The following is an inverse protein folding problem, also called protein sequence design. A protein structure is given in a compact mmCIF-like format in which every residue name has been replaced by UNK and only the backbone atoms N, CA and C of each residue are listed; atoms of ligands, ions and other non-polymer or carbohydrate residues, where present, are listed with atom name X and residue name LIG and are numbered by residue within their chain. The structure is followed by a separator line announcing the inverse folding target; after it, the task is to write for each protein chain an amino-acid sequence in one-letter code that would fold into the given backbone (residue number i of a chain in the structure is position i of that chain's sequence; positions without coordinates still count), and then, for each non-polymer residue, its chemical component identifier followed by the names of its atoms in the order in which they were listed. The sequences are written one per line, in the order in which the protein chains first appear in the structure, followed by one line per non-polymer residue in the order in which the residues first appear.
data_IF_836421287641
#
_entry.id   IF_836421287641
#
_cell.length_a   1.000
_cell.length_b   1.000
_cell.length_c   1.000
_cell.angle_alpha   90.00
_cell.angle_beta   90.00
_cell.angle_gamma   90.00
#
_symmetry.space_group_name_H-M   'P 1'
#
loop_
_entity.id
_entity.type
_entity.pdbx_description
1 polymer ?
#
# COMPACT_ATOMS: atom_id res chain seq x y z
N UNK A 1 17.68 5.21 12.15
CA UNK A 1 17.47 3.11 11.85
C UNK A 1 18.38 3.01 12.93
N UNK A 2 19.74 2.94 13.12
CA UNK A 2 20.80 2.23 13.78
C UNK A 2 20.59 2.03 15.39
N UNK A 3 20.25 3.38 15.98
CA UNK A 3 19.44 3.49 17.13
C UNK A 3 18.28 2.89 17.76
N UNK A 4 17.28 2.03 16.79
CA UNK A 4 16.51 1.49 16.50
C UNK A 4 16.25 0.10 16.28
N UNK A 5 18.09 -0.49 16.02
CA UNK A 5 18.02 -1.81 15.51
C UNK A 5 17.47 -1.81 14.36
N UNK A 6 17.08 -1.12 13.28
CA UNK A 6 16.83 -1.75 11.97
C UNK A 6 17.78 -1.17 10.64
N UNK A 7 17.91 -2.56 10.02
CA UNK A 7 19.06 -2.46 9.14
C UNK A 7 18.89 -1.88 7.74
N UNK A 8 17.59 -2.44 7.26
CA UNK A 8 16.48 -2.05 5.98
C UNK A 8 15.77 -1.09 5.70
N UNK A 9 15.38 -0.56 5.10
CA UNK A 9 14.25 0.47 4.56
C UNK A 9 13.66 0.81 3.46
N UNK A 10 12.67 0.91 3.54
CA UNK A 10 11.94 1.24 2.00
C UNK A 10 11.62 2.50 2.22
N UNK A 11 12.21 3.43 1.45
CA UNK A 11 11.97 5.06 0.77
C UNK A 11 10.80 5.33 -0.34
N UNK A 12 9.92 5.73 0.15
CA UNK A 12 8.67 6.51 -0.84
C UNK A 12 8.35 7.73 -0.28
N UNK A 13 7.90 8.18 -2.22
CA UNK A 13 7.22 9.40 -2.00
C UNK A 13 5.89 9.21 -1.20
N UNK A 14 5.76 9.88 0.23
CA UNK A 14 4.48 10.42 0.96
C UNK A 14 3.54 11.13 0.11
N UNK A 15 2.31 10.72 0.75
CA UNK A 15 1.00 11.39 0.26
C UNK A 15 0.95 12.78 0.46
N UNK A 16 0.31 13.52 -0.72
CA UNK A 16 -0.49 13.08 -1.62
C UNK A 16 0.13 12.55 -3.00
N UNK A 17 1.36 12.75 -2.62
CA UNK A 17 2.09 11.60 -4.00
C UNK A 17 1.97 12.06 -5.29
N UNK A 18 2.18 11.98 -6.48
CA UNK A 18 1.66 12.56 -8.01
C UNK A 18 0.67 12.13 -8.42
N UNK A 19 -0.34 11.54 -7.41
CA UNK A 19 -1.92 11.45 -8.17
C UNK A 19 -3.40 12.14 -8.41
N UNK A 20 -2.69 13.61 -7.42
CA UNK A 20 -3.49 14.84 -7.79
C UNK A 20 -2.87 15.57 -8.53
N UNK A 21 -2.19 15.28 -8.92
CA UNK A 21 -1.29 16.53 -10.42
C UNK A 21 -1.87 16.17 -11.76
N UNK A 22 -1.80 17.04 -12.54
CA UNK A 22 -2.04 16.99 -13.99
C UNK A 22 -0.96 15.63 -14.46
N UNK A 23 -1.31 15.14 -16.02
CA UNK A 23 -0.49 14.59 -16.72
C UNK A 23 0.87 14.98 -16.92
N UNK A 24 1.28 16.25 -16.86
CA UNK A 24 2.50 16.25 -17.56
C UNK A 24 3.35 16.66 -15.75
N UNK A 25 2.40 17.22 -15.00
CA UNK A 25 3.12 17.80 -13.37
C UNK A 25 3.71 15.93 -13.29
N UNK A 26 2.60 15.44 -12.74
CA UNK A 26 2.48 14.16 -12.50
C UNK A 26 3.74 13.14 -13.57
N UNK A 27 4.33 13.37 -14.56
CA UNK A 27 5.40 12.86 -15.33
C UNK A 27 6.90 13.06 -14.83
N UNK A 28 6.65 14.74 -15.02
CA UNK A 28 8.07 15.79 -14.11
C UNK A 28 8.60 15.29 -13.18
N UNK A 29 7.47 15.25 -11.60
CA UNK A 29 7.67 15.44 -10.50
C UNK A 29 7.63 13.54 -10.11
N UNK A 30 7.34 12.67 -10.42
CA UNK A 30 7.77 11.02 -10.43
C UNK A 30 9.21 10.73 -10.95
N UNK A 31 9.26 11.37 -11.87
CA UNK A 31 11.07 10.72 -12.78
C UNK A 31 12.20 11.70 -11.75
N UNK A 32 11.86 12.83 -11.28
CA UNK A 32 12.66 13.50 -10.26
C UNK A 32 12.84 12.86 -9.08
N UNK A 33 11.65 12.66 -8.47
CA UNK A 33 11.41 11.90 -6.99
C UNK A 33 12.33 10.42 -7.22
N UNK A 34 12.01 9.48 -8.52
CA UNK A 34 12.27 8.57 -8.59
C UNK A 34 14.08 8.20 -8.71
N UNK A 35 14.08 9.36 -9.19
CA UNK A 35 15.38 9.35 -9.24
C UNK A 35 16.50 10.00 -7.84
N UNK A 36 15.74 10.59 -7.38
CA UNK A 36 16.05 11.55 -6.05
C UNK A 36 16.26 9.86 -5.07
N UNK A 37 15.05 9.40 -4.87
CA UNK A 37 15.22 7.66 -4.53
C UNK A 37 16.12 6.80 -5.03
N UNK A 38 16.63 6.46 -5.91
CA UNK A 38 18.13 5.80 -6.45
C UNK A 38 19.13 6.36 -6.44
N UNK A 39 19.45 7.55 -6.47
CA UNK A 39 20.64 8.28 -5.51
C UNK A 39 20.64 8.16 -4.00
N UNK A 40 19.38 8.11 -3.35
CA UNK A 40 19.71 7.91 -2.18
C UNK A 40 20.45 6.07 -1.77
N UNK A 41 19.72 5.32 -2.17
CA UNK A 41 19.77 4.31 -2.57
C UNK A 41 21.37 3.59 -3.04
N UNK A 42 21.70 4.40 -4.36
CA UNK A 42 23.22 3.98 -4.63
C UNK A 42 23.81 5.01 -3.73
N UNK A 43 23.61 5.11 -2.80
CA UNK A 43 24.49 5.53 -1.73
C UNK A 43 24.48 4.58 -0.65
N UNK A 44 23.74 4.38 -0.06
CA UNK A 44 23.34 3.39 0.56
C UNK A 44 22.91 1.81 0.32
N UNK A 45 23.18 1.10 -0.68
CA UNK A 45 22.18 -0.27 -0.85
C UNK A 45 22.05 -1.16 -0.45
N UNK A 46 22.98 -0.95 1.34
CA UNK A 46 22.60 -2.27 1.91
C UNK A 46 21.43 -2.01 3.16
N UNK A 47 21.22 -0.68 2.72
CA UNK A 47 20.13 0.32 4.06
C UNK A 47 18.78 0.51 3.16
N UNK A 48 18.64 0.74 2.00
CA UNK A 48 17.46 1.31 1.51
C UNK A 48 17.37 0.73 0.19
N UNK A 49 15.80 -0.06 0.08
CA UNK A 49 15.49 -0.01 -1.36
C UNK A 49 14.32 0.97 -1.80
N UNK A 50 13.50 0.96 -2.90
CA UNK A 50 12.50 2.20 -3.39
C UNK A 50 11.13 1.78 -3.71
N UNK A 51 10.65 2.33 -3.40
CA UNK A 51 9.13 2.60 -4.09
C UNK A 51 8.95 3.33 -4.95
N UNK A 52 9.08 3.16 -6.00
CA UNK A 52 8.80 4.32 -7.41
C UNK A 52 7.68 4.88 -7.37
N UNK A 53 7.24 6.06 -7.35
CA UNK A 53 6.19 6.66 -7.88
C UNK A 53 5.67 6.88 -8.92
N UNK A 54 4.54 6.64 -9.77
CA UNK A 54 4.29 6.37 -10.97
C UNK A 54 3.16 7.71 -11.52
N UNK A 55 3.17 8.33 -12.79
CA UNK A 55 2.49 9.18 -13.17
C UNK A 55 1.17 8.30 -14.00
N UNK A 56 0.33 7.94 -12.50
CA UNK A 56 -1.15 7.22 -13.00
C UNK A 56 -1.99 7.93 -13.92
N UNK A 57 -2.17 9.41 -13.99
CA UNK A 57 -2.66 10.12 -14.85
C UNK A 57 -2.67 9.74 -16.05
N UNK A 58 -1.68 9.68 -16.99
CA UNK A 58 -1.27 8.84 -18.03
C UNK A 58 -0.75 7.57 -17.68
N UNK A 59 -1.35 6.60 -18.21
CA UNK A 59 -0.96 5.22 -17.57
C UNK A 59 0.18 4.64 -19.03
N UNK A 60 0.16 5.57 -20.51
CA UNK A 60 1.32 5.07 -20.87
C UNK A 60 2.48 5.23 -20.58
N UNK A 61 2.11 6.51 -19.81
CA UNK A 61 3.79 7.46 -19.00
C UNK A 61 3.95 6.51 -17.99
N UNK A 62 3.19 6.41 -17.58
CA UNK A 62 3.17 5.12 -15.81
C UNK A 62 3.76 4.10 -16.30
N UNK A 63 3.76 2.99 -17.81
CA UNK A 63 3.93 1.83 -18.11
C UNK A 63 5.43 2.46 -18.43
N UNK A 64 5.98 3.52 -19.14
CA UNK A 64 7.27 3.96 -19.70
C UNK A 64 8.07 4.27 -17.99
N UNK A 65 7.80 4.82 -17.18
CA UNK A 65 8.57 4.66 -16.32
C UNK A 65 8.53 3.97 -15.37
N UNK A 66 7.28 3.30 -15.01
CA UNK A 66 7.94 1.38 -14.43
C UNK A 66 9.17 0.70 -14.93
N UNK A 67 9.00 0.69 -16.79
CA UNK A 67 10.36 -0.12 -17.06
C UNK A 67 11.24 0.64 -16.88
N UNK A 68 11.50 1.96 -16.86
CA UNK A 68 12.76 2.92 -16.77
C UNK A 68 13.13 2.68 -15.03
N UNK A 69 12.24 2.90 -14.50
CA UNK A 69 13.14 2.70 -12.84
C UNK A 69 13.32 1.05 -12.55
N UNK A 70 12.55 -0.45 -13.26
CA UNK A 70 13.20 -1.55 -13.30
C UNK A 70 14.49 -1.21 -14.18
N UNK A 71 14.82 -1.05 -14.91
CA UNK A 71 15.80 -1.52 -16.14
C UNK A 71 16.69 -0.30 -15.49
N UNK A 72 16.78 0.87 -15.39
CA UNK A 72 17.91 2.06 -15.02
C UNK A 72 18.54 1.84 -13.31
N UNK A 73 17.24 1.62 -12.87
CA UNK A 73 17.53 1.72 -11.04
C UNK A 73 17.39 0.47 -10.15
N UNK A 74 16.97 -0.01 -11.27
CA UNK A 74 16.69 -2.15 -10.62
C UNK A 74 15.20 -1.81 -9.59
N UNK A 75 14.83 -0.76 -9.29
CA UNK A 75 13.02 -0.68 -8.88
C UNK A 75 12.19 -2.12 -8.43
N UNK A 76 12.16 -2.88 -7.75
CA UNK A 76 11.18 -4.01 -7.26
C UNK A 76 9.84 -3.80 -7.08
N UNK A 77 9.72 -2.60 -6.72
CA UNK A 77 8.19 -1.80 -5.98
C UNK A 77 7.91 -0.37 -6.65
N UNK A 78 6.42 -0.55 -6.48
CA UNK A 78 5.98 0.83 -7.25
C UNK A 78 4.90 1.44 -5.51
N UNK A 79 4.27 2.29 -5.72
CA UNK A 79 3.67 3.31 -4.47
C UNK A 79 2.84 3.92 -5.45
N UNK A 80 1.69 4.28 -4.83
CA UNK A 80 0.31 4.72 -5.36
C UNK A 80 -0.46 5.07 -4.55
N UNK A 81 -0.66 6.45 -4.24
CA UNK A 81 -1.31 7.29 -2.86
C UNK A 81 -2.63 7.60 -3.45
N UNK A 82 -3.31 6.05 -3.27
CA UNK A 82 -4.89 6.33 -3.44
C UNK A 82 -5.11 6.45 -4.81
N UNK A 83 -6.75 7.25 -5.31
CA UNK A 83 -7.09 7.48 -6.67
C UNK A 83 -6.83 8.88 -6.96
N UNK A 84 -6.87 8.75 -8.07
CA UNK A 84 -6.33 10.09 -8.97
C UNK A 84 -7.66 10.63 -9.23
N UNK A 85 -8.34 12.09 -8.78
CA UNK A 85 -8.84 12.67 -8.85
C UNK A 85 -10.35 11.42 -8.61
N UNK A 86 -10.62 11.10 -7.81
CA UNK A 86 -11.74 10.48 -7.59
C UNK A 86 -12.02 9.19 -8.31
N UNK A 87 -10.80 8.61 -9.81
CA UNK A 87 -10.85 7.40 -9.75
C UNK A 87 -10.00 6.79 -9.83
N UNK A 88 -10.21 5.64 -9.21
CA UNK A 88 -9.79 4.00 -8.77
C UNK A 88 -9.04 3.49 -9.89
N UNK A 89 -8.82 2.36 -9.48
CA UNK A 89 -7.45 1.34 -10.19
C UNK A 89 -8.08 0.25 -10.68
N UNK A 90 -9.71 0.13 -10.06
CA UNK A 90 -10.24 -1.06 -10.69
C UNK A 90 -10.85 -0.79 -12.30
N UNK A 91 -10.84 0.98 -12.38
CA UNK A 91 -10.64 1.41 -13.80
C UNK A 91 -10.63 0.61 -14.82
N UNK A 92 -10.82 0.71 -15.96
CA UNK A 92 -10.07 -0.13 -16.97
C UNK A 92 -8.91 0.86 -17.79
N UNK A 93 -9.26 2.39 -17.34
CA UNK A 93 -8.07 3.44 -17.94
C UNK A 93 -6.78 2.88 -16.98
N UNK A 94 -6.63 2.42 -15.74
CA UNK A 94 -5.54 2.17 -14.99
C UNK A 94 -4.95 0.59 -15.27
N UNK A 95 -5.59 -0.39 -16.17
CA UNK A 95 -5.55 -1.85 -16.27
C UNK A 95 -4.12 -1.91 -17.18
N UNK A 96 -3.66 -0.81 -18.09
CA UNK A 96 -2.31 -1.46 -18.39
C UNK A 96 -1.71 -1.11 -17.42
N UNK A 97 -1.45 0.05 -16.69
CA UNK A 97 -0.21 -0.28 -15.33
C UNK A 97 0.04 -1.46 -14.35
N UNK A 98 -1.99 -1.94 -14.14
CA UNK A 98 -1.67 -3.12 -13.29
C UNK A 98 -1.04 -3.56 -14.24
N UNK A 99 -1.38 -4.35 -15.43
CA UNK A 99 -0.93 -5.07 -16.54
C UNK A 99 0.28 -5.62 -16.58
N UNK A 100 1.32 -3.96 -16.65
CA UNK A 100 2.72 -3.98 -16.37
C UNK A 100 3.43 -4.50 -15.50
N UNK A 101 2.91 -4.18 -13.86
CA UNK A 101 3.12 -4.55 -12.71
C UNK A 101 3.41 -5.94 -12.81
N UNK A 102 1.98 -6.58 -13.22
CA UNK A 102 1.82 -8.13 -12.55
C UNK A 102 3.23 -8.85 -13.53
N UNK A 103 2.94 -8.55 -14.92
CA UNK A 103 4.45 -8.83 -15.39
C UNK A 103 5.29 -8.73 -15.44
N UNK A 104 5.73 -7.49 -14.75
CA UNK A 104 7.31 -7.62 -14.48
C UNK A 104 7.46 -8.27 -12.80
N UNK A 105 6.05 -8.75 -12.34
CA UNK A 105 6.04 -9.41 -10.65
C UNK A 105 6.66 -8.27 -9.91
N UNK A 106 5.57 -6.62 -9.48
CA UNK A 106 6.49 -5.82 -8.97
C UNK A 106 4.71 -5.27 -8.29
N UNK A 107 4.97 -5.52 -6.92
CA UNK A 107 3.82 -5.84 -6.03
C UNK A 107 3.83 -3.81 -5.86
N UNK A 108 2.30 -3.68 -5.90
CA UNK A 108 1.98 -2.32 -5.24
C UNK A 108 1.43 -1.83 -3.88
N UNK A 109 2.41 -0.60 -3.58
CA UNK A 109 1.70 -0.18 -2.21
C UNK A 109 0.75 0.69 -2.72
N UNK A 110 -0.14 0.62 -2.07
CA UNK A 110 -1.40 1.11 -1.99
C UNK A 110 -0.98 2.13 -0.51
N UNK A 111 -0.89 3.19 -0.86
CA UNK A 111 -0.52 4.31 0.20
C UNK A 111 -1.94 5.08 0.54
N UNK A 112 -2.71 5.15 1.68
CA UNK A 112 -3.89 6.15 2.04
C UNK A 112 -3.38 7.72 1.26
N UNK A 113 -4.88 8.75 0.51
CA UNK A 113 -4.66 9.21 0.51
C UNK A 113 -6.19 9.97 1.03
N UNK A 114 -6.14 11.45 1.54
CA UNK A 114 -7.86 11.47 1.17
C UNK A 114 -8.74 11.24 0.54
N UNK A 115 -10.07 11.68 1.11
CA UNK A 115 -11.57 10.65 0.19
C UNK A 115 -11.30 12.02 -0.12
N UNK A 116 -11.97 11.81 -1.79
CA UNK A 116 -12.38 12.69 -3.22
C UNK A 116 -13.55 13.51 -2.01
N UNK A 117 -13.26 15.29 -2.92
CA UNK A 117 -13.71 16.61 -1.78
C UNK A 117 -15.10 16.29 -1.92
N UNK A 118 -16.24 15.72 -2.27
CA UNK A 118 -17.92 15.08 -1.84
C UNK A 118 -17.79 14.60 -1.10
N UNK A 119 -16.94 13.87 -0.82
CA UNK A 119 -16.65 13.02 0.27
C UNK A 119 -16.33 13.26 1.69
N UNK A 120 -15.82 14.41 1.68
CA UNK A 120 -14.99 14.80 2.42
C UNK A 120 -16.05 15.75 2.96
N UNK A 121 -16.97 16.56 2.27
CA UNK A 121 -17.90 17.55 2.39
C UNK A 121 -19.04 17.03 3.23
N UNK A 122 -19.13 15.54 2.63
CA UNK A 122 -20.58 15.10 3.32
C UNK A 122 -20.02 14.59 4.76
N UNK A 123 -19.00 13.78 4.56
CA UNK A 123 -18.93 12.65 5.95
C UNK A 123 -18.28 14.23 7.03
N UNK A 124 -17.51 14.76 6.86
CA UNK A 124 -16.41 15.78 7.88
C UNK A 124 -16.94 17.13 7.98
N UNK A 125 -17.77 17.41 6.91
CA UNK A 125 -18.89 19.00 7.17
C UNK A 125 -18.95 19.10 7.97
N UNK A 126 -19.46 20.29 8.76
CA UNK A 126 -19.48 20.92 10.03
C UNK A 126 -19.06 20.70 11.15
N UNK A 127 -17.78 20.05 11.08
CA UNK A 127 -17.30 19.73 12.25
C UNK A 127 -16.16 21.08 12.55
N UNK A 128 -15.62 20.99 13.60
CA UNK A 128 -14.41 22.62 13.76
C UNK A 128 -13.15 22.01 12.50
N UNK A 129 -12.90 22.99 11.84
CA UNK A 129 -11.87 22.91 10.55
C UNK A 129 -10.72 21.81 11.00
N UNK A 130 -10.07 21.97 11.90
CA UNK A 130 -8.76 20.77 12.55
C UNK A 130 -9.37 19.71 12.60
N UNK A 131 -10.77 19.34 13.04
CA UNK A 131 -10.75 18.30 13.80
C UNK A 131 -11.22 17.59 12.22
N UNK A 132 -12.37 18.23 11.52
CA UNK A 132 -12.49 17.76 10.20
C UNK A 132 -11.53 17.48 9.24
N UNK A 133 -10.58 17.84 9.14
CA UNK A 133 -9.58 18.01 8.42
C UNK A 133 -8.30 16.73 8.81
N UNK A 134 -8.19 16.39 10.15
CA UNK A 134 -8.04 14.82 10.71
C UNK A 134 -8.82 13.91 10.61
N UNK A 135 -10.18 14.46 10.70
CA UNK A 135 -11.03 13.10 9.90
C UNK A 135 -10.56 12.72 8.96
N UNK A 136 -10.96 13.33 8.05
CA UNK A 136 -10.49 13.11 6.70
C UNK A 136 -9.07 12.70 6.05
N UNK A 137 -8.16 13.14 6.98
CA UNK A 137 -6.77 12.49 6.99
C UNK A 137 -6.60 10.99 8.04
N UNK A 138 -5.31 11.08 8.46
CA UNK A 138 -4.95 9.74 8.80
C UNK A 138 -6.02 9.40 10.80
N UNK A 139 -6.99 10.25 10.68
CA UNK A 139 -7.66 9.81 11.93
C UNK A 139 -8.52 8.92 11.54
N UNK A 140 -9.18 9.09 9.83
CA UNK A 140 -10.12 7.84 10.10
C UNK A 140 -10.06 7.67 8.44
N UNK A 141 -10.70 8.80 7.23
CA UNK A 141 -11.17 8.84 6.32
C UNK A 141 -9.60 8.54 5.09
N UNK A 142 -8.17 8.27 5.76
CA UNK A 142 -7.54 7.79 4.51
C UNK A 142 -8.02 6.55 4.79
N UNK A 143 -8.11 5.64 6.06
CA UNK A 143 -7.92 4.13 6.10
C UNK A 143 -9.44 3.37 5.37
N UNK A 144 -10.57 4.10 5.40
CA UNK A 144 -11.84 3.72 4.83
C UNK A 144 -11.48 3.83 3.34
N UNK A 145 -10.71 4.72 2.96
CA UNK A 145 -11.01 5.25 1.46
C UNK A 145 -10.15 4.04 1.23
N UNK A 146 -8.58 3.93 2.03
CA UNK A 146 -7.69 3.13 1.19
C UNK A 146 -8.66 1.42 0.96
N UNK A 147 -9.13 1.35 2.04
CA UNK A 147 -9.87 -0.11 2.33
C UNK A 147 -11.33 -0.07 1.01
N UNK A 148 -12.04 1.17 0.95
CA UNK A 148 -12.92 0.73 -0.41
C UNK A 148 -12.26 0.39 -1.47
N UNK A 149 -10.71 1.24 -1.60
CA UNK A 149 -9.69 0.72 -2.68
C UNK A 149 -9.46 -0.20 -3.23
N UNK A 150 -9.15 -0.96 -2.30
CA UNK A 150 -8.99 -2.38 -2.62
C UNK A 150 -9.99 -3.36 -2.79
N UNK A 151 -11.48 -2.96 -2.18
CA UNK A 151 -12.34 -3.58 -2.32
C UNK A 151 -12.95 -3.50 -3.47
N UNK A 152 -12.86 -2.03 -4.24
CA UNK A 152 -13.25 -1.90 -5.79
C UNK A 152 -12.70 -2.25 -6.74
N UNK A 153 -10.54 -2.88 -6.20
CA UNK A 153 -10.54 -3.81 -7.14
C UNK A 153 -10.97 -4.92 -7.27
N UNK A 154 -11.14 -5.71 -6.15
CA UNK A 154 -11.59 -6.84 -5.99
C UNK A 154 -12.80 -6.90 -6.60
N UNK A 155 -14.36 -6.36 -6.38
CA UNK A 155 -15.14 -6.39 -7.28
C UNK A 155 -15.06 -6.03 -8.35
N UNK A 156 -14.48 -4.89 -9.06
CA UNK A 156 -14.05 -4.65 -10.62
C UNK A 156 -13.37 -5.75 -11.36
N UNK A 157 -13.18 -6.77 -10.22
CA UNK A 157 -12.70 -7.82 -11.10
C UNK A 157 -10.94 -7.71 -11.25
N UNK A 158 -10.28 -6.69 -11.07
CA UNK A 158 -8.96 -6.60 -11.22
C UNK A 158 -7.88 -7.66 -11.16
N UNK A 159 -8.02 -8.72 -10.05
CA UNK A 159 -7.32 -9.81 -9.91
C UNK A 159 -8.14 -11.11 -10.06
N UNK A 160 -9.04 -11.03 -11.06
CA UNK A 160 -9.45 -11.65 -12.11
C UNK A 160 -8.64 -12.03 -13.01
N UNK A 161 -8.53 -10.84 -13.17
CA UNK A 161 -7.75 -10.46 -14.64
C UNK A 161 -6.35 -10.25 -14.63
N UNK A 162 -5.90 -9.93 -13.65
CA UNK A 162 -4.61 -10.15 -13.06
C UNK A 162 -3.95 -11.01 -11.62
N UNK A 163 -4.30 -12.67 -12.00
CA UNK A 163 -4.39 -13.11 -10.55
C UNK A 163 -3.12 -13.19 -10.06
N UNK A 164 -1.69 -12.65 -10.19
CA UNK A 164 -0.45 -12.81 -9.70
C UNK A 164 -0.20 -11.43 -9.19
N UNK A 165 -1.25 -10.36 -9.26
CA UNK A 165 -0.46 -9.01 -8.96
C UNK A 165 -0.99 -9.25 -7.07
N UNK A 166 0.35 -8.28 -6.42
CA UNK A 166 0.38 -8.59 -5.59
C UNK A 166 -0.33 -6.62 -5.24
N UNK A 167 -0.48 -6.47 -4.02
CA UNK A 167 -1.65 -5.17 -3.39
C UNK A 167 -0.54 -5.22 -2.14
N UNK A 168 0.05 -3.95 -1.56
CA UNK A 168 0.47 -4.32 0.43
C UNK A 168 -0.23 -2.55 0.90
N UNK A 169 -0.64 -2.74 1.66
CA UNK A 169 -1.45 -1.88 2.51
C UNK A 169 -0.75 -1.69 3.53
N UNK A 170 -0.78 -0.86 4.33
CA UNK A 170 -0.24 -0.31 5.44
C UNK A 170 -1.21 -0.49 6.96
N UNK A 171 -0.87 -0.07 8.07
CA UNK A 171 -1.60 0.21 9.50
C UNK A 171 -2.90 -1.17 9.08
N UNK A 172 -2.10 -2.24 9.53
CA UNK A 172 -2.75 -3.43 10.19
C UNK A 172 -3.67 -3.67 8.90
N UNK A 173 -4.16 -3.34 7.85
CA UNK A 173 -4.89 -3.28 6.73
C UNK A 173 -6.05 -2.80 6.19
N UNK A 174 -6.23 -1.41 6.87
CA UNK A 174 -7.23 -0.37 6.96
C UNK A 174 -8.55 -0.92 6.98
N UNK A 175 -8.29 -0.95 8.54
CA UNK A 175 -9.95 -2.12 8.32
C UNK A 175 -10.72 -3.91 7.70
N UNK A 176 -9.78 -3.52 6.35
CA UNK A 176 -9.83 -4.95 5.67
C UNK A 176 -10.57 -5.91 6.95
N UNK A 177 -9.19 -6.49 7.50
CA UNK A 177 -9.34 -7.50 8.08
C UNK A 177 -10.52 -8.20 9.10
N UNK A 178 -11.04 -6.44 9.87
CA UNK A 178 -12.50 -6.92 10.66
C UNK A 178 -13.65 -6.95 9.60
N UNK A 179 -13.53 -6.96 8.64
CA UNK A 179 -14.97 -6.61 7.75
C UNK A 179 -14.95 -8.15 6.31
N UNK A 180 -13.72 -8.47 6.89
CA UNK A 180 -13.00 -9.65 5.82
C UNK A 180 -14.44 -10.43 5.61
N UNK A 181 -14.52 -11.35 6.28
CA UNK A 181 -16.16 -12.59 6.83
C UNK A 181 -17.56 -11.59 6.17
N UNK A 182 -17.68 -10.12 6.37
CA UNK A 182 -18.70 -9.17 6.20
C UNK A 182 -18.80 -9.17 4.51
N UNK A 183 -17.53 -9.06 4.29
CA UNK A 183 -17.74 -8.56 2.37
C UNK A 183 -18.27 -10.07 1.37
N UNK A 184 -18.13 -11.16 2.20
CA UNK A 184 -18.16 -12.08 1.21
C UNK A 184 -19.82 -12.15 1.72
N UNK A 185 -20.71 -11.83 2.32
CA UNK A 185 -21.93 -11.06 1.83
C UNK A 185 -22.11 -11.01 0.24
N UNK A 186 -21.12 -10.09 -0.17
CA UNK A 186 -21.27 -9.63 -1.73
C UNK A 186 -20.73 -11.26 -2.32
N UNK A 187 -21.61 -12.13 -2.14
CA UNK A 187 -21.30 -13.34 -3.09
C UNK A 187 -20.62 -14.11 -4.47
N UNK A 188 -20.03 -14.70 -5.00
CA UNK A 188 -19.59 -14.49 -6.34
C UNK A 188 -20.61 -14.88 -7.18
N UNK A 189 -21.87 -15.16 -6.93
CA UNK A 189 -22.79 -15.04 -7.91
C UNK A 189 -23.66 -13.62 -7.70
N UNK A 190 -23.21 -12.99 -6.74
CA UNK A 190 -23.97 -11.07 -7.26
C UNK A 190 -23.08 -10.35 -8.06
N UNK A 191 -21.52 -10.74 -7.28
CA UNK A 191 -20.45 -10.47 -8.16
C UNK A 191 -19.49 -10.48 -9.24
N UNK A 192 -19.97 -11.60 -9.66
CA UNK A 192 -19.40 -12.57 -10.60
C UNK A 192 -18.05 -12.68 -11.05
N UNK A 193 -17.59 -12.69 -9.54
CA UNK A 193 -16.16 -12.77 -9.34
C UNK A 193 -15.47 -14.48 -9.02
N UNK A 194 -14.77 -14.91 -9.04
CA UNK A 194 -14.28 -16.31 -9.43
C UNK A 194 -13.93 -16.89 -8.29
N UNK A 195 -13.69 -16.32 -7.08
CA UNK A 195 -13.95 -16.31 -5.65
C UNK A 195 -14.58 -15.38 -4.48
N UNK A 196 -14.82 -15.73 -3.32
CA UNK A 196 -14.90 -14.80 -2.44
C UNK A 196 -14.18 -13.66 -2.47
N UNK A 197 -14.42 -12.69 -1.37
CA UNK A 197 -13.89 -11.35 -1.65
C UNK A 197 -12.66 -11.71 -0.66
N UNK A 198 -12.84 -12.48 0.61
CA UNK A 198 -11.86 -13.22 1.51
C UNK A 198 -10.63 -13.69 1.13
N UNK A 199 -11.40 -14.49 -0.27
CA UNK A 199 -10.04 -15.49 -0.85
C UNK A 199 -9.47 -14.44 -1.65
N UNK A 200 -9.34 -13.33 -2.19
CA UNK A 200 -8.67 -12.02 -2.69
C UNK A 200 -7.38 -11.45 -1.73
N UNK A 201 -8.12 -11.15 -0.71
CA UNK A 201 -8.05 -10.32 0.21
C UNK A 201 -6.68 -11.38 1.16
N UNK A 202 -6.66 -12.65 1.48
CA UNK A 202 -6.01 -14.22 1.74
C UNK A 202 -4.54 -13.98 0.32
N UNK A 203 -5.14 -13.79 -0.73
CA UNK A 203 -3.93 -14.17 -1.78
C UNK A 203 -3.15 -13.18 -2.33
N UNK A 204 -3.84 -11.95 -2.63
CA UNK A 204 -3.34 -10.80 -3.36
C UNK A 204 -3.03 -9.59 -2.60
N UNK A 205 -2.93 -9.94 -0.99
CA UNK A 205 -3.00 -8.63 -0.59
C UNK A 205 -2.03 -8.25 0.43
N UNK A 206 -1.33 -7.99 1.26
CA UNK A 206 -0.23 -8.24 2.14
C UNK A 206 -0.23 -6.79 3.04
N UNK A 207 0.13 -7.34 3.84
CA UNK A 207 -0.45 -5.92 5.20
C UNK A 207 0.99 -5.87 6.02
N UNK A 208 0.92 -4.37 6.51
CA UNK A 208 2.13 -3.98 7.27
C UNK A 208 1.33 -2.73 8.15
N UNK A 209 2.59 -3.02 9.24
CA UNK A 209 1.93 -2.19 10.57
C UNK A 209 2.02 -0.75 10.38
N UNK A 210 2.76 -0.08 9.95
CA UNK A 210 3.04 1.23 9.41
C UNK A 210 2.55 2.64 10.98
N UNK A 211 2.74 2.14 11.61
CA UNK A 211 2.53 2.71 13.17
C UNK A 211 1.49 2.20 13.78
N UNK A 212 0.74 1.66 13.40
CA UNK A 212 -0.13 0.58 14.13
C UNK A 212 0.06 -0.52 14.98
N UNK A 213 0.56 -0.20 16.27
CA UNK A 213 1.11 -0.94 17.48
C UNK A 213 0.55 -1.49 18.30
N UNK A 214 -0.56 -1.72 17.91
CA UNK A 214 -1.73 -1.90 18.56
C UNK A 214 -1.87 -4.05 18.96
N UNK A 215 -1.99 -4.53 19.62
CA UNK A 215 -1.84 -5.64 20.24
C UNK A 215 -2.75 -6.62 19.21
N UNK A 216 -4.17 -5.82 19.67
CA UNK A 216 -5.32 -6.27 19.38
C UNK A 216 -6.22 -6.60 18.21
N UNK A 217 -5.13 -5.52 17.45
CA UNK A 217 -5.31 -4.83 15.63
C UNK A 217 -4.16 -6.42 15.32
N UNK A 218 -3.37 -6.42 15.59
CA UNK A 218 -2.53 -7.30 14.98
C UNK A 218 -2.72 -8.92 15.32
N UNK A 219 -3.32 -9.35 16.27
CA UNK A 219 -4.20 -10.78 16.40
C UNK A 219 -5.47 -10.73 15.55
N UNK A 220 -6.11 -9.96 15.36
CA UNK A 220 -7.26 -9.90 14.19
C UNK A 220 -6.50 -10.33 12.83
N UNK A 221 -5.79 -9.75 13.03
CA UNK A 221 -5.32 -9.65 11.22
C UNK A 221 -4.28 -11.02 10.75
N UNK A 222 -3.87 -11.40 11.93
CA UNK A 222 -3.19 -12.83 12.35
C UNK A 222 -3.49 -13.65 11.82
N UNK A 223 -4.74 -13.85 12.18
CA UNK A 223 -6.02 -14.71 12.55
C UNK A 223 -6.74 -14.56 11.28
N UNK A 224 -7.14 -13.83 10.21
CA UNK A 224 -7.75 -13.50 9.34
C UNK A 224 -6.65 -13.84 8.06
N UNK A 225 -5.42 -13.76 8.03
CA UNK A 225 -4.83 -13.40 6.77
C UNK A 225 -3.84 -14.84 7.11
N UNK A 226 -2.81 -14.83 8.20
CA UNK A 226 -1.83 -15.86 8.71
C UNK A 226 -1.08 -14.79 8.87
N UNK A 227 0.60 -15.69 9.25
CA UNK A 227 1.65 -15.23 9.12
C UNK A 227 2.91 -14.15 7.70
N UNK A 228 2.15 -14.91 6.85
CA UNK A 228 3.18 -15.00 5.76
C UNK A 228 2.74 -13.56 4.41
N UNK A 229 1.62 -13.06 5.02
CA UNK A 229 1.25 -11.89 4.75
C UNK A 229 1.63 -10.87 5.01
N UNK A 230 2.13 -10.77 6.40
CA UNK A 230 1.94 -9.49 7.53
C UNK A 230 3.34 -9.26 7.36
N UNK A 231 3.83 -8.36 7.46
CA UNK A 231 5.34 -7.31 7.08
C UNK A 231 5.57 -6.35 8.04
N UNK A 232 6.62 -6.13 8.70
CA UNK A 232 7.14 -4.89 9.79
C UNK A 232 7.53 -4.09 9.21
N UNK A 233 6.52 -2.97 9.36
CA UNK A 233 7.15 -1.19 8.81
C UNK A 233 6.47 -0.12 10.03
N UNK A 234 7.28 0.72 10.06
CA UNK A 234 7.05 1.48 10.90
C UNK A 234 6.90 3.45 10.95
N UNK A 235 6.12 3.62 9.74
CA UNK A 235 5.62 4.69 9.35
C UNK A 235 6.51 5.55 9.71
N UNK A 236 7.85 6.15 9.62
CA UNK A 236 8.96 7.37 9.44
C UNK A 236 8.80 7.58 8.68
N UNK A 237 8.69 9.59 8.78
CA UNK A 237 8.84 10.13 10.23
C UNK A 237 7.76 10.01 10.85
N UNK A 238 6.25 9.44 10.98
CA UNK A 238 5.56 9.96 11.46
C UNK A 238 5.17 9.69 12.68
N UNK A 239 5.77 8.66 12.68
CA UNK A 239 5.56 7.07 14.22
C UNK A 239 7.33 7.06 14.34
N UNK A 240 7.22 6.31 15.71
CA UNK A 240 8.60 6.23 16.49
C UNK A 240 9.30 4.63 15.59
N UNK A 241 10.17 4.73 15.50
CA UNK A 241 10.68 3.62 14.88
C UNK A 241 10.89 2.73 15.94
N UNK A 242 11.71 3.18 17.26
CA UNK A 242 12.15 2.82 18.37
C UNK A 242 10.52 1.58 18.96
N UNK A 243 9.68 2.52 18.96
CA UNK A 243 8.22 1.75 19.63
C UNK A 243 7.73 1.19 18.49
N UNK A 244 8.17 0.96 16.92
CA UNK A 244 7.45 -0.15 16.06
C UNK A 244 8.19 -1.33 16.22
N UNK A 245 9.84 -1.02 16.42
CA UNK A 245 10.61 -2.23 16.97
C UNK A 245 10.48 -3.08 17.93
N UNK A 246 10.20 -2.20 19.15
CA UNK A 246 9.80 -2.81 20.51
C UNK A 246 8.51 -3.53 20.25
N UNK A 247 7.03 -2.95 19.52
CA UNK A 247 6.09 -3.86 19.22
C UNK A 247 6.58 -5.22 18.82
N UNK A 248 7.08 -4.80 17.76
CA UNK A 248 7.48 -6.49 16.98
C UNK A 248 8.33 -7.28 17.80
N UNK A 249 9.30 -6.99 18.91
CA UNK A 249 10.27 -7.84 19.88
C UNK A 249 8.81 -8.27 20.66
N UNK A 250 7.70 -7.90 21.34
CA UNK A 250 6.75 -8.19 22.22
C UNK A 250 5.74 -8.88 21.35
N UNK A 251 5.43 -9.31 20.22
CA UNK A 251 4.31 -10.26 19.26
C UNK A 251 4.51 -11.17 20.17
N UNK A 252 3.28 -11.98 20.40
CA UNK A 252 3.14 -13.30 20.75
C UNK A 252 2.72 -14.26 19.91
N UNK A 253 4.28 -14.52 19.28
CA UNK A 253 4.66 -15.07 17.92
C UNK A 253 5.96 -15.98 18.24
N UNK A 254 6.18 -17.20 17.58
CA UNK A 254 6.93 -18.14 17.43
C UNK A 254 8.29 -17.49 17.05
N UNK A 255 9.32 -17.54 17.54
CA UNK A 255 11.14 -16.75 16.72
C UNK A 255 11.00 -16.46 15.15
N UNK A 256 10.41 -18.10 14.80
CA UNK A 256 10.26 -18.19 13.30
C UNK A 256 9.49 -17.20 12.48
N UNK A 257 7.93 -16.99 13.14
CA UNK A 257 7.46 -16.16 12.66
C UNK A 257 7.51 -14.60 12.77
N UNK A 258 8.40 -14.41 13.73
CA UNK A 258 8.78 -12.68 13.99
C UNK A 258 9.74 -12.57 12.86
N UNK A 259 10.94 -13.46 13.09
CA UNK A 259 11.52 -12.94 11.53
C UNK A 259 10.78 -13.63 10.03
N UNK A 260 9.91 -13.61 10.05
CA UNK A 260 9.31 -14.12 8.82
C UNK A 260 8.24 -12.75 8.81
N UNK A 261 7.68 -11.66 9.80
CA UNK A 261 6.92 -10.57 9.79
C UNK A 261 8.46 -9.59 9.62
N UNK A 262 9.41 -10.00 10.11
CA UNK A 262 10.91 -8.74 11.08
C UNK A 262 10.86 -8.14 9.10
N UNK A 263 11.53 -9.13 8.58
CA UNK A 263 12.03 -9.21 7.17
C UNK A 263 11.24 -10.48 6.25
N UNK A 264 11.62 -11.75 6.44
CA UNK A 264 11.90 -12.54 5.67
C UNK A 264 10.41 -12.84 4.67
N UNK A 265 9.04 -11.88 4.86
CA UNK A 265 7.99 -11.73 3.97
C UNK A 265 8.29 -10.80 3.07
N UNK A 266 8.72 -9.76 3.85
CA UNK A 266 9.51 -8.39 2.66
C UNK A 266 10.46 -8.80 1.49
N UNK A 267 11.51 -9.84 2.33
CA UNK A 267 12.52 -10.43 0.72
C UNK A 267 11.84 -11.13 0.12
N UNK A 268 10.78 -12.22 0.56
CA UNK A 268 9.98 -12.88 0.05
C UNK A 268 9.53 -12.20 -1.52
N UNK A 269 8.24 -11.21 -0.58
CA UNK A 269 7.70 -10.03 -1.85
C UNK A 269 8.60 -9.19 -2.63
N UNK A 270 9.49 -8.39 -2.20
CA UNK A 270 9.96 -7.53 -2.72
C UNK A 270 11.60 -7.87 -3.26
N UNK A 271 12.18 -8.97 -3.29
CA UNK A 271 13.05 -9.52 -3.60
C UNK A 271 14.28 -8.59 -2.85
N UNK A 272 14.37 -7.94 -1.83
CA UNK A 272 14.97 -6.89 -0.93
C UNK A 272 15.95 -7.90 0.22
#
# INVERSE_FOLDING_TARGET
MDAAGLDVQALSLTSPGVEQLSAEEAKSFARSTNAALAEAIRRHPTRFFGLAALPIADPPAAVAELERVVGEHGFKNVVINGHHRGRYLDGRFFWPVLARAEALKLPIYLHPTQPPQPVIDAWFGGLEPVVGEMMAGAGWGWHIETALHVLRMIVGGVFDAHPELQIVVGHMGETLPFMLQRADVMAPAMTKLKKPISAYLRENVHYTFSGFNFLPTFLELLLQVGVDRIMFSTDHPYQSMAEGRAFLDRLPVSDGDRERIAHGNAERLFGA
#
